data_IF_855977025391
#
_entry.id   IF_855977025391
#
_cell.length_a   1.000
_cell.length_b   1.000
_cell.length_c   1.000
_cell.angle_alpha   90.00
_cell.angle_beta   90.00
_cell.angle_gamma   90.00
#
_symmetry.space_group_name_H-M   'P 1'
#
loop_
_entity.id
_entity.type
_entity.pdbx_description
1 polymer ?
#
# COMPACT_ATOMS: atom_id res chain seq x y z
N UNK A 1 7.28 21.34 -8.95
CA UNK A 1 7.91 20.54 -9.40
C UNK A 1 8.23 19.40 -8.04
N UNK A 2 8.71 18.91 -7.50
CA UNK A 2 8.65 17.61 -6.98
C UNK A 2 8.77 17.66 -5.63
N UNK A 3 9.77 18.89 -5.44
CA UNK A 3 9.77 19.05 -3.78
C UNK A 3 8.39 20.01 -3.26
N UNK A 4 7.73 20.44 -4.50
CA UNK A 4 6.38 21.33 -4.20
C UNK A 4 5.08 20.35 -3.98
N UNK A 5 5.46 19.21 -4.63
CA UNK A 5 4.57 18.10 -4.39
C UNK A 5 4.23 17.43 -2.84
N UNK A 6 5.68 17.08 -2.56
CA UNK A 6 6.20 16.23 -1.05
C UNK A 6 5.55 17.65 -0.46
N UNK A 7 6.04 18.71 -0.08
CA UNK A 7 5.59 19.77 0.76
C UNK A 7 3.77 19.64 1.00
N UNK A 8 3.18 19.50 -0.37
CA UNK A 8 1.65 19.70 -0.32
C UNK A 8 1.72 18.25 0.62
N UNK A 9 1.71 17.22 -0.04
CA UNK A 9 1.36 16.05 0.78
C UNK A 9 1.52 15.83 2.18
N UNK A 10 2.72 16.44 2.69
CA UNK A 10 3.27 16.61 3.91
C UNK A 10 1.73 17.24 4.64
N UNK A 11 2.19 18.43 3.99
CA UNK A 11 0.70 19.27 4.23
C UNK A 11 -0.71 18.61 4.38
N UNK A 12 -1.05 18.26 3.68
CA UNK A 12 -2.13 17.05 4.08
C UNK A 12 -2.52 16.36 5.25
N UNK A 13 -1.08 15.74 5.12
CA UNK A 13 -1.10 14.80 6.01
C UNK A 13 -1.28 15.40 7.45
N UNK A 14 -0.19 16.74 7.77
CA UNK A 14 -0.41 17.45 9.13
C UNK A 14 -1.75 18.27 9.71
N UNK A 15 -2.29 18.46 8.51
CA UNK A 15 -3.32 19.56 8.81
C UNK A 15 -4.85 18.37 8.86
N UNK A 16 -4.68 17.37 8.58
CA UNK A 16 -5.40 16.15 8.78
C UNK A 16 -6.11 15.98 10.10
N UNK A 17 -4.22 15.41 10.58
CA UNK A 17 -4.07 15.28 11.92
C UNK A 17 -4.18 16.08 13.03
N UNK A 18 -4.03 17.58 12.54
CA UNK A 18 -4.12 18.93 13.51
C UNK A 18 -5.86 19.20 13.92
N UNK A 19 -6.78 18.85 12.91
CA UNK A 19 -7.72 18.94 12.48
C UNK A 19 -8.79 17.23 13.54
N UNK A 20 -8.14 16.41 13.65
CA UNK A 20 -8.53 15.53 14.76
C UNK A 20 -7.60 14.98 15.69
N UNK A 21 -6.72 15.50 15.97
CA UNK A 21 -6.35 15.83 17.29
C UNK A 21 -5.41 17.36 17.62
N UNK A 22 -6.20 18.55 17.92
CA UNK A 22 -6.10 19.75 17.86
C UNK A 22 -5.11 19.72 19.31
N UNK A 23 -5.23 18.99 20.04
CA UNK A 23 -4.06 19.33 21.58
C UNK A 23 -2.55 19.04 21.34
N UNK A 24 -2.65 17.85 20.07
CA UNK A 24 -0.77 17.95 19.77
C UNK A 24 -0.10 19.09 19.17
N UNK A 25 -1.07 20.31 18.43
CA UNK A 25 -0.49 21.15 17.78
C UNK A 25 -0.51 22.66 19.23
N UNK A 26 -1.39 22.53 20.39
CA UNK A 26 -1.70 23.35 21.23
C UNK A 26 -0.47 23.91 21.69
N UNK A 27 0.91 23.27 21.86
CA UNK A 27 2.15 24.04 22.43
C UNK A 27 2.58 24.06 21.75
N UNK A 28 2.98 25.77 21.64
CA UNK A 28 3.42 26.46 21.12
C UNK A 28 5.69 26.32 20.52
N UNK A 29 5.27 25.11 21.05
CA UNK A 29 6.90 24.59 21.36
C UNK A 29 6.98 23.76 19.66
N UNK A 30 7.26 24.45 18.25
CA UNK A 30 7.87 23.60 17.19
C UNK A 30 8.10 22.21 17.20
N UNK A 31 8.09 21.38 16.28
CA UNK A 31 8.37 20.20 16.27
C UNK A 31 9.39 19.74 14.55
N UNK A 32 10.29 19.26 14.96
CA UNK A 32 11.18 19.09 14.22
C UNK A 32 11.42 17.26 13.75
N UNK A 33 10.58 17.37 12.63
CA UNK A 33 10.70 16.05 12.23
C UNK A 33 11.54 15.43 11.12
N UNK A 34 12.55 14.56 11.61
CA UNK A 34 13.05 14.15 10.49
C UNK A 34 13.01 12.26 10.07
N UNK A 35 13.36 12.35 9.12
CA UNK A 35 13.13 10.95 8.63
C UNK A 35 14.15 10.23 7.67
N UNK A 36 14.71 8.78 8.12
CA UNK A 36 15.29 8.31 6.94
C UNK A 36 14.83 7.01 6.27
N UNK A 37 15.55 6.83 5.34
CA UNK A 37 15.12 6.00 4.59
C UNK A 37 16.86 4.85 4.05
N UNK A 38 16.61 3.80 3.70
CA UNK A 38 17.72 3.09 4.04
C UNK A 38 17.45 2.62 2.16
N UNK A 39 16.56 2.91 1.82
CA UNK A 39 16.75 2.77 0.25
C UNK A 39 16.31 3.95 -0.60
N UNK A 40 16.27 3.73 -2.05
CA UNK A 40 15.99 5.10 -2.56
C UNK A 40 14.20 5.31 -3.13
N UNK A 41 13.84 6.29 -2.76
CA UNK A 41 12.22 6.83 -2.85
C UNK A 41 11.78 6.04 -3.99
N UNK A 42 12.50 6.40 -5.38
CA UNK A 42 11.92 5.99 -6.63
C UNK A 42 11.70 4.63 -6.59
N UNK A 43 12.65 3.49 -6.22
CA UNK A 43 11.85 2.67 -6.14
C UNK A 43 10.67 1.79 -5.89
N UNK A 44 9.47 3.19 -5.12
CA UNK A 44 8.32 2.44 -5.51
C UNK A 44 7.87 1.68 -4.28
N UNK A 45 8.55 1.41 -3.38
CA UNK A 45 8.54 0.86 -1.98
C UNK A 45 7.78 1.51 -1.09
N UNK A 46 6.77 2.27 -1.07
CA UNK A 46 5.63 2.16 -0.34
C UNK A 46 5.95 3.62 0.94
N UNK A 47 7.25 4.08 0.21
CA UNK A 47 7.76 5.59 1.22
C UNK A 47 6.65 6.65 1.48
N UNK A 48 5.42 6.26 0.85
CA UNK A 48 4.53 7.49 1.19
C UNK A 48 3.45 6.73 2.63
N UNK A 49 3.18 5.55 1.95
CA UNK A 49 2.27 4.71 3.17
C UNK A 49 3.23 4.71 4.32
N UNK A 50 4.67 4.47 4.53
CA UNK A 50 5.73 4.76 6.17
C UNK A 50 5.63 6.00 6.26
N UNK A 51 5.09 6.90 5.61
CA UNK A 51 4.87 7.89 6.38
C UNK A 51 3.94 8.78 6.49
N UNK A 52 2.62 8.13 5.95
CA UNK A 52 1.10 8.00 6.91
C UNK A 52 1.70 7.59 8.36
N UNK A 53 1.80 6.08 8.14
CA UNK A 53 1.88 5.16 9.43
C UNK A 53 2.72 5.65 10.33
N UNK A 54 3.40 6.49 10.10
CA UNK A 54 4.82 6.84 11.42
C UNK A 54 4.29 8.26 12.04
N UNK A 55 3.51 9.21 10.79
CA UNK A 55 3.14 9.91 11.63
C UNK A 55 2.05 10.07 12.17
N UNK A 56 1.02 9.42 11.53
CA UNK A 56 -0.29 8.97 12.08
C UNK A 56 -0.22 7.85 13.62
N UNK A 57 1.20 7.06 13.80
CA UNK A 57 1.06 6.54 15.11
C UNK A 57 2.08 7.46 16.35
N UNK A 58 2.90 8.49 15.83
CA UNK A 58 2.99 9.69 16.63
C UNK A 58 1.87 10.06 17.25
N UNK A 59 1.07 10.81 16.71
CA UNK A 59 0.09 11.39 16.92
C UNK A 59 -1.02 10.45 17.17
N UNK A 60 -1.01 9.19 17.77
CA UNK A 60 -1.89 8.65 18.38
C UNK A 60 -3.65 8.21 16.84
N UNK A 61 -3.18 8.60 16.24
CA UNK A 61 -4.36 8.25 15.15
C UNK A 61 -4.23 6.78 14.29
N UNK A 62 -5.42 6.16 13.95
CA UNK A 62 -5.35 5.40 12.93
C UNK A 62 -4.40 5.70 11.21
N UNK A 63 -3.57 4.73 10.97
CA UNK A 63 -3.12 5.61 9.46
C UNK A 63 -4.10 4.41 8.67
N UNK A 64 -4.83 3.99 8.65
CA UNK A 64 -6.02 3.61 7.43
C UNK A 64 -7.06 5.03 7.59
N UNK A 65 -7.18 5.39 8.54
CA UNK A 65 -8.26 6.73 8.33
C UNK A 65 -7.45 7.74 7.93
N UNK A 66 -6.09 8.38 8.33
CA UNK A 66 -5.70 9.06 7.95
C UNK A 66 -5.01 9.17 6.34
N UNK A 67 -4.87 7.73 5.93
CA UNK A 67 -4.93 7.32 4.35
C UNK A 67 -5.75 7.86 3.67
N UNK A 68 -7.27 7.31 3.77
CA UNK A 68 -8.37 7.09 3.39
C UNK A 68 -8.68 9.16 3.06
N UNK A 69 -7.93 9.77 3.87
CA UNK A 69 -8.16 11.60 3.85
C UNK A 69 -7.77 11.95 3.30
N UNK A 70 -6.23 11.50 2.87
CA UNK A 70 -5.22 12.17 2.25
C UNK A 70 -4.85 11.89 0.67
N UNK A 71 -4.90 10.46 0.61
CA UNK A 71 -5.21 9.48 -0.39
C UNK A 71 -5.91 9.24 -1.07
N UNK A 72 -6.26 8.49 -2.49
CA UNK A 72 -6.77 7.79 -3.05
C UNK A 72 -6.33 5.88 -3.11
N UNK A 73 -5.45 5.60 -1.84
CA UNK A 73 -5.08 3.95 -2.23
C UNK A 73 -6.31 3.35 -1.39
N UNK A 74 -6.38 2.03 -1.82
CA UNK A 74 -6.70 1.05 -1.27
C UNK A 74 -6.64 0.67 0.32
N UNK A 75 -5.49 1.46 0.33
CA UNK A 75 -5.09 1.09 1.90
C UNK A 75 -3.93 -0.67 2.73
N UNK A 76 -3.84 -1.02 1.27
CA UNK A 76 -2.86 -2.14 1.23
C UNK A 76 -1.42 -1.75 1.65
N UNK A 77 -0.75 -1.04 0.92
CA UNK A 77 0.41 -0.02 1.40
C UNK A 77 0.76 -0.18 2.97
N UNK A 78 -0.72 0.94 3.27
CA UNK A 78 -0.74 0.86 5.07
C UNK A 78 -0.66 -0.32 5.70
N UNK A 79 -1.66 -1.31 5.25
CA UNK A 79 -1.75 -2.85 5.80
C UNK A 79 -0.49 -3.35 5.57
N UNK A 80 0.88 -2.93 4.66
CA UNK A 80 2.02 -3.81 5.15
C UNK A 80 2.86 -3.44 5.46
N UNK A 81 2.58 -1.91 5.72
CA UNK A 81 3.81 -1.13 6.97
C UNK A 81 3.75 -1.72 8.50
N UNK A 82 2.49 -2.33 8.47
CA UNK A 82 2.19 -2.55 9.76
C UNK A 82 2.67 -4.05 10.75
N UNK A 83 3.10 -4.68 9.45
CA UNK A 83 3.19 -6.31 9.58
C UNK A 83 4.21 -6.50 8.77
N UNK A 84 5.70 -6.94 9.27
CA UNK A 84 6.69 -7.46 8.51
C UNK A 84 6.78 -8.93 8.07
N UNK A 85 5.84 -9.40 7.73
CA UNK A 85 5.46 -10.72 6.74
C UNK A 85 4.51 -10.68 5.74
N UNK A 86 4.52 -11.71 4.82
CA UNK A 86 3.40 -11.72 3.89
C UNK A 86 2.13 -11.51 4.41
N UNK A 87 1.06 -10.53 3.84
CA UNK A 87 -0.44 -10.25 4.16
C UNK A 87 -1.12 -10.71 3.06
N UNK A 88 -2.32 -10.90 3.37
CA UNK A 88 -3.65 -11.10 2.57
C UNK A 88 -4.34 -9.83 3.23
N UNK A 89 -4.29 -9.30 2.04
CA UNK A 89 -5.39 -7.78 2.29
C UNK A 89 -6.66 -7.71 1.23
N UNK A 90 -7.77 -7.63 2.22
CA UNK A 90 -8.88 -6.92 1.26
C UNK A 90 -9.73 -5.93 1.70
N UNK A 91 -10.23 -5.11 1.05
CA UNK A 91 -10.61 -4.22 0.90
C UNK A 91 -12.41 -4.19 1.01
N UNK A 92 -13.06 -4.72 2.04
CA UNK A 92 -14.73 -4.40 2.42
C UNK A 92 -14.41 -2.91 2.86
N UNK A 93 -16.26 -2.62 2.18
CA UNK A 93 -16.49 -1.25 2.11
C UNK A 93 -16.14 -0.48 3.57
N UNK A 94 -16.53 -1.55 4.76
CA UNK A 94 -16.76 -0.70 6.22
C UNK A 94 -15.33 -0.77 7.03
N UNK A 95 -14.21 -1.64 6.67
CA UNK A 95 -12.73 -1.63 6.90
C UNK A 95 -11.91 -2.44 6.33
N UNK A 96 -10.82 -2.02 5.75
CA UNK A 96 -9.61 -3.27 5.19
C UNK A 96 -9.87 -4.19 6.25
N UNK A 97 -9.46 -5.21 5.89
CA UNK A 97 -9.17 -6.39 6.35
C UNK A 97 -7.91 -6.52 5.87
N UNK A 98 -6.79 -7.53 7.04
CA UNK A 98 -5.35 -7.47 6.47
C UNK A 98 -5.23 -9.38 7.65
N UNK A 99 -4.55 -10.26 6.70
CA UNK A 99 -4.33 -11.12 7.60
C UNK A 99 -2.99 -11.79 7.22
N UNK A 100 -1.92 -11.90 8.32
CA UNK A 100 -0.84 -12.28 8.54
C UNK A 100 -0.85 -13.72 7.56
N UNK A 101 -0.13 -14.16 6.71
CA UNK A 101 0.17 -15.50 5.85
C UNK A 101 1.34 -15.80 6.03
N UNK A 102 2.30 -16.91 5.60
CA UNK A 102 3.29 -18.04 5.96
C UNK A 102 3.36 -18.16 4.41
N UNK A 103 4.08 -17.35 3.61
CA UNK A 103 4.47 -17.40 2.35
C UNK A 103 5.76 -17.39 1.69
N UNK A 104 6.37 -18.95 2.08
CA UNK A 104 7.90 -18.94 2.06
C UNK A 104 8.38 -20.21 0.82
N UNK A 105 7.96 -20.21 -0.18
CA UNK A 105 8.26 -21.19 -1.23
C UNK A 105 9.32 -21.56 -1.74
N UNK A 106 9.06 -22.86 -1.86
CA UNK A 106 10.98 -23.35 -2.61
C UNK A 106 11.75 -22.43 -2.97
N UNK A 107 10.62 -22.16 -3.91
CA UNK A 107 11.27 -20.62 -5.33
C UNK A 107 11.27 -19.86 -5.03
N UNK A 108 11.56 -18.76 -3.57
CA UNK A 108 11.35 -18.01 -3.20
C UNK A 108 13.01 -16.96 -3.59
N UNK A 109 14.12 -18.00 -3.93
CA UNK A 109 15.15 -17.29 -3.98
C UNK A 109 15.37 -17.23 -5.60
N UNK A 110 14.43 -17.36 -6.47
CA UNK A 110 14.05 -17.18 -7.97
C UNK A 110 12.86 -15.69 -8.13
N UNK A 111 12.61 -15.48 -7.24
CA UNK A 111 12.07 -14.02 -7.34
C UNK A 111 12.44 -12.98 -7.14
N UNK A 112 12.54 -12.21 -8.16
CA UNK A 112 13.76 -10.79 -8.25
C UNK A 112 13.08 -10.01 -8.19
N UNK A 113 13.25 -8.30 -7.47
CA UNK A 113 12.54 -7.32 -7.96
C UNK A 113 13.69 -6.37 -8.96
N UNK A 114 12.74 -5.95 -9.80
CA UNK A 114 13.38 -5.29 -10.71
C UNK A 114 13.37 -3.81 -10.81
N UNK A 115 13.91 -3.03 -10.93
CA UNK A 115 14.11 -1.81 -10.94
C UNK A 115 13.84 -1.28 -12.17
N UNK A 116 12.80 -0.79 -12.48
CA UNK A 116 12.15 -0.19 -13.93
C UNK A 116 12.40 1.15 -14.67
N UNK A 117 13.31 1.52 -13.96
CA UNK A 117 13.77 3.31 -13.69
C UNK A 117 12.43 4.08 -14.01
N UNK A 118 11.32 3.63 -13.50
CA UNK A 118 10.08 4.88 -14.20
C UNK A 118 9.55 4.22 -12.61
N UNK A 119 9.28 5.37 -12.18
CA UNK A 119 8.29 5.36 -10.86
C UNK A 119 6.73 5.49 -11.09
N UNK A 120 5.67 4.23 -10.90
CA UNK A 120 4.56 4.39 -11.47
C UNK A 120 3.56 4.85 -9.89
N UNK A 121 2.56 5.28 -10.55
CA UNK A 121 1.62 6.02 -9.62
C UNK A 121 0.49 5.44 -9.22
N UNK A 122 0.52 4.96 -8.06
CA UNK A 122 -0.47 3.87 -7.71
C UNK A 122 -1.88 4.73 -7.61
N UNK A 123 -2.01 6.57 -7.47
CA UNK A 123 -2.96 6.75 -7.46
C UNK A 123 -3.62 6.52 -8.81
N UNK A 124 -2.95 7.16 -9.43
CA UNK A 124 -3.00 6.76 -11.35
C UNK A 124 -3.66 6.04 -11.58
N UNK A 125 -3.76 4.31 -11.28
CA UNK A 125 -3.42 3.33 -11.77
C UNK A 125 -4.85 2.81 -10.71
N UNK A 126 -4.66 3.47 -9.75
CA UNK A 126 -6.09 3.17 -9.03
C UNK A 126 -7.47 3.89 -9.91
N UNK A 127 -7.15 5.08 -9.93
CA UNK A 127 -8.02 6.12 -10.72
C UNK A 127 -8.54 5.21 -12.10
N UNK A 128 -7.46 4.90 -12.76
CA UNK A 128 -8.13 3.88 -14.05
C UNK A 128 -8.96 2.62 -13.85
N UNK A 129 -8.50 1.82 -13.14
CA UNK A 129 -9.20 0.44 -12.06
C UNK A 129 -10.02 0.61 -12.08
N UNK A 130 -10.77 2.09 -11.61
CA UNK A 130 -12.23 2.41 -10.77
C UNK A 130 -13.20 2.50 -12.18
N UNK A 131 -12.63 2.99 -13.32
CA UNK A 131 -13.50 2.80 -14.73
C UNK A 131 -13.55 1.44 -15.42
N UNK A 132 -12.66 0.46 -14.77
CA UNK A 132 -12.96 -0.57 -15.78
C UNK A 132 -14.66 -1.43 -14.64
N UNK A 133 -15.37 -1.95 -15.04
CA UNK A 133 -16.19 -3.02 -15.16
C UNK A 133 -15.88 -3.96 -14.69
N UNK A 134 -15.58 -4.27 -13.56
CA UNK A 134 -15.49 -6.12 -12.99
C UNK A 134 -16.72 -6.71 -12.91
N UNK A 135 -16.60 -7.93 -12.97
CA UNK A 135 -18.00 -8.74 -13.11
C UNK A 135 -17.44 -9.79 -11.28
N UNK A 136 -18.70 -9.98 -11.11
CA UNK A 136 -18.21 -10.71 -9.65
C UNK A 136 -17.77 -12.29 -9.77
N UNK A 137 -17.56 -13.12 -10.93
CA UNK A 137 -16.55 -14.00 -11.11
C UNK A 137 -15.33 -13.45 -11.70
N UNK A 138 -15.01 -12.56 -12.27
CA UNK A 138 -13.36 -11.76 -12.09
C UNK A 138 -13.01 -11.42 -10.94
N UNK A 139 -13.37 -10.88 -9.95
CA UNK A 139 -13.55 -10.46 -8.04
C UNK A 139 -12.91 -12.57 -7.54
N UNK A 140 -14.04 -13.19 -7.66
CA UNK A 140 -13.91 -14.68 -7.00
C UNK A 140 -12.90 -15.38 -7.51
N UNK A 141 -12.52 -15.38 -8.94
CA UNK A 141 -10.99 -15.66 -9.57
C UNK A 141 -9.88 -15.24 -9.12
N UNK A 142 -9.72 -13.74 -8.99
CA UNK A 142 -8.28 -13.20 -8.18
C UNK A 142 -8.57 -13.98 -7.04
N UNK A 143 -9.51 -13.85 -6.24
CA UNK A 143 -9.52 -14.45 -4.78
C UNK A 143 -9.43 -16.02 -4.73
N UNK A 144 -9.90 -16.94 -5.46
CA UNK A 144 -8.88 -17.91 -5.84
C UNK A 144 -7.74 -18.50 -6.26
N UNK A 145 -7.15 -17.20 -7.02
CA UNK A 145 -5.92 -17.07 -7.42
C UNK A 145 -4.73 -16.88 -6.49
N UNK A 146 -5.61 -15.99 -5.37
CA UNK A 146 -4.46 -15.50 -4.47
C UNK A 146 -4.53 -16.66 -3.39
N UNK A 147 -5.51 -17.84 -3.37
CA UNK A 147 -5.80 -18.81 -2.20
C UNK A 147 -4.24 -19.86 -2.78
N UNK A 148 -5.03 -20.24 -4.07
CA UNK A 148 -3.69 -20.89 -4.86
C UNK A 148 -2.58 -20.51 -5.19
N UNK A 149 -1.72 -19.01 -4.95
CA UNK A 149 -0.57 -18.67 -4.70
C UNK A 149 0.19 -18.82 -3.43
N UNK A 150 -0.74 -19.11 -2.44
CA UNK A 150 -0.45 -19.28 -1.27
C UNK A 150 0.29 -20.68 -0.82
N UNK A 151 -0.24 -21.25 -1.75
CA UNK A 151 -0.13 -22.99 -1.43
C UNK A 151 0.70 -23.53 -2.63
N UNK A 152 1.38 -22.65 -3.58
CA UNK A 152 2.29 -23.24 -4.30
C UNK A 152 3.19 -23.60 -3.84
N UNK A 153 3.93 -24.52 -4.83
CA UNK A 153 5.04 -25.04 -3.82
C UNK A 153 6.58 -25.25 -5.81
N UNK A 154 5.66 -24.53 -6.77
CA UNK A 154 6.06 -25.21 -8.12
C UNK A 154 6.53 -23.97 -8.70
N UNK A 155 6.88 -23.10 -9.09
CA UNK A 155 7.56 -22.37 -9.69
C UNK A 155 7.22 -21.92 -11.75
N UNK A 156 6.51 -22.81 -11.98
CA UNK A 156 5.28 -23.36 -12.76
C UNK A 156 4.30 -22.91 -13.01
N UNK A 157 3.67 -23.70 -11.26
CA UNK A 157 2.53 -23.45 -11.05
C UNK A 157 2.25 -21.85 -10.70
N UNK A 158 3.27 -21.33 -10.29
CA UNK A 158 3.35 -20.00 -9.66
C UNK A 158 3.03 -19.03 -11.15
N UNK A 159 3.35 -19.11 -11.84
CA UNK A 159 3.70 -18.32 -13.26
C UNK A 159 2.25 -18.30 -13.74
N UNK A 160 2.04 -19.50 -14.03
CA UNK A 160 0.42 -19.74 -14.63
C UNK A 160 -0.18 -18.72 -13.88
N UNK A 161 -0.38 -18.92 -12.84
CA UNK A 161 -1.51 -18.38 -11.88
C UNK A 161 -1.15 -16.79 -11.97
N UNK A 162 0.02 -16.30 -11.92
CA UNK A 162 0.16 -14.76 -12.36
C UNK A 162 -0.10 -14.38 -13.53
N UNK A 163 0.63 -15.25 -14.69
CA UNK A 163 -0.16 -15.20 -16.15
C UNK A 163 -1.92 -14.71 -16.29
N UNK A 164 -2.20 -15.84 -15.42
CA UNK A 164 -3.78 -15.42 -15.52
C UNK A 164 -4.45 -14.39 -14.86
N UNK A 165 -3.79 -13.98 -13.47
CA UNK A 165 -3.75 -12.69 -12.23
C UNK A 165 -3.75 -11.68 -13.72
N UNK A 166 -2.92 -11.42 -14.36
CA UNK A 166 -2.31 -10.35 -15.11
C UNK A 166 -3.67 -10.12 -16.37
N UNK A 167 -3.97 -11.29 -16.99
CA UNK A 167 -4.97 -11.34 -18.31
C UNK A 167 -6.17 -10.87 -17.70
N UNK A 168 -6.38 -10.90 -16.24
CA UNK A 168 -7.69 -10.24 -15.67
C UNK A 168 -7.99 -8.90 -15.20
N UNK A 169 -6.28 -8.21 -14.87
CA UNK A 169 -6.49 -6.76 -14.00
C UNK A 169 -5.70 -6.39 -15.33
N UNK A 170 -5.34 -6.54 -16.66
CA UNK A 170 -5.00 -6.03 -18.08
C UNK A 170 -6.15 -5.25 -18.73
N UNK A 171 -7.12 -5.55 -18.55
CA UNK A 171 -8.30 -5.29 -19.33
C UNK A 171 -8.29 -3.81 -19.78
#
# INVERSE_FOLDING_TARGET
GEKTKKKIFLKKILDFIAKKNPKSFENNSGINIKTRMDFNRRWGLGSSAILINNLSNYYGLDPFEVSKNVTNSSGADIASTKISKPIIFSNNEKKPYYKEVHFNPPFSKNLLFVYLNKKQSSEKEVEKFKKIRIEDDEIRTISEITNQVLRCKKIDDFNDLIEKHESIISL
#
